data_IF_956272605274
#
_entry.id   IF_956272605274
#
_cell.length_a   1.000
_cell.length_b   1.000
_cell.length_c   1.000
_cell.angle_alpha   90.00
_cell.angle_beta   90.00
_cell.angle_gamma   90.00
#
_symmetry.space_group_name_H-M   'P 1'
#
loop_
_entity.id
_entity.type
_entity.pdbx_description
1 polymer ?
#
# COMPACT_ATOMS: atom_id res chain seq x y z
N UNK A 1 -23.61 -41.23 16.70
CA UNK A 1 -22.86 -40.77 15.35
C UNK A 1 -22.84 -39.28 15.25
N UNK A 2 -21.73 -38.84 15.46
CA UNK A 2 -21.65 -37.10 15.00
C UNK A 2 -22.08 -36.33 14.03
N UNK A 3 -22.56 -35.50 14.12
CA UNK A 3 -23.79 -35.18 13.13
C UNK A 3 -22.25 -34.23 11.90
N UNK A 4 -22.34 -34.89 10.42
CA UNK A 4 -20.96 -34.08 9.55
C UNK A 4 -21.50 -33.38 9.74
N UNK A 5 -22.05 -32.43 9.34
CA UNK A 5 -23.04 -30.84 8.88
C UNK A 5 -21.82 -29.90 10.36
N UNK A 6 -22.40 -30.47 11.73
CA UNK A 6 -22.05 -29.59 12.03
C UNK A 6 -20.60 -29.07 12.18
N UNK A 7 -20.14 -30.33 12.33
CA UNK A 7 -18.38 -30.83 12.18
C UNK A 7 -17.91 -29.59 11.47
N UNK A 8 -18.45 -29.81 10.31
CA UNK A 8 -17.89 -29.04 8.78
C UNK A 8 -18.27 -27.41 9.19
N UNK A 9 -19.46 -26.98 9.78
CA UNK A 9 -19.60 -25.74 10.27
C UNK A 9 -18.75 -24.70 11.23
N UNK A 10 -18.55 -25.81 12.16
CA UNK A 10 -17.62 -25.63 13.44
C UNK A 10 -16.02 -25.40 12.49
N UNK A 11 -15.64 -26.19 12.18
CA UNK A 11 -14.33 -26.37 11.80
C UNK A 11 -13.85 -25.15 10.68
N UNK A 12 -14.99 -24.53 9.45
CA UNK A 12 -15.24 -23.01 8.20
C UNK A 12 -15.13 -22.17 9.67
N UNK A 13 -16.26 -22.33 10.65
CA UNK A 13 -16.13 -20.80 11.95
C UNK A 13 -14.53 -20.57 12.71
N UNK A 14 -13.83 -22.05 12.77
CA UNK A 14 -12.65 -22.02 13.25
C UNK A 14 -11.72 -21.39 12.61
N UNK A 15 -11.85 -21.84 11.08
CA UNK A 15 -10.66 -21.31 10.44
C UNK A 15 -10.78 -19.97 9.78
N UNK A 16 -12.11 -19.38 10.01
CA UNK A 16 -12.46 -17.92 9.92
C UNK A 16 -12.10 -17.13 11.04
N UNK A 17 -12.23 -17.89 12.50
CA UNK A 17 -11.67 -17.35 13.42
C UNK A 17 -9.90 -17.19 13.80
N UNK A 18 -9.65 -18.33 13.18
CA UNK A 18 -7.75 -18.14 13.39
C UNK A 18 -7.57 -16.87 11.88
N UNK A 19 -8.12 -16.96 11.26
CA UNK A 19 -7.76 -15.95 9.81
C UNK A 19 -8.17 -14.40 11.19
N UNK A 20 -9.00 -13.97 11.84
CA UNK A 20 -9.24 -12.90 12.46
C UNK A 20 -8.52 -12.83 13.98
N UNK A 21 -7.87 -14.04 14.02
CA UNK A 21 -6.63 -13.30 15.88
C UNK A 21 -6.54 -12.33 15.48
N UNK A 22 -6.91 -10.94 16.23
CA UNK A 22 -6.39 -9.83 16.11
C UNK A 22 -4.65 -9.94 16.24
N UNK A 23 -3.94 -9.56 15.43
CA UNK A 23 -2.73 -9.50 14.93
C UNK A 23 -2.17 -8.02 15.00
N UNK A 24 -1.90 -7.76 16.43
CA UNK A 24 -1.39 -6.25 16.63
C UNK A 24 -0.77 -5.92 15.74
N UNK A 25 0.82 -6.51 15.10
CA UNK A 25 1.74 -6.23 14.38
C UNK A 25 0.79 -6.06 12.96
N UNK A 26 0.16 -6.39 12.44
CA UNK A 26 -0.58 -6.77 11.23
C UNK A 26 -1.46 -5.62 11.18
N UNK A 27 -2.21 -4.88 12.99
CA UNK A 27 -2.82 -3.57 13.10
C UNK A 27 -1.97 -2.58 12.23
N UNK A 28 -0.67 -2.28 13.14
CA UNK A 28 0.25 -1.42 13.13
C UNK A 28 0.40 -0.96 11.82
N UNK A 29 1.29 -2.40 11.07
CA UNK A 29 1.74 -2.23 9.17
C UNK A 29 0.82 -1.73 8.62
N UNK A 30 -0.42 -2.21 8.73
CA UNK A 30 -1.34 -1.56 7.90
C UNK A 30 -2.08 -0.16 8.49
N UNK A 31 -2.13 0.14 9.50
CA UNK A 31 -2.40 1.23 9.81
C UNK A 31 -1.21 2.69 9.44
N UNK A 32 0.09 2.16 9.40
CA UNK A 32 1.04 3.20 9.30
C UNK A 32 1.21 3.56 7.63
N UNK A 33 0.71 2.30 6.96
CA UNK A 33 0.36 2.50 5.36
C UNK A 33 -0.75 3.62 4.88
N UNK A 34 -1.71 3.16 6.07
CA UNK A 34 -3.42 4.07 6.07
C UNK A 34 -3.11 5.18 6.72
N UNK A 35 -2.43 5.29 7.47
CA UNK A 35 -2.19 7.09 8.47
C UNK A 35 -1.52 7.60 6.87
N UNK A 36 -0.90 7.12 6.22
CA UNK A 36 0.12 7.79 4.98
C UNK A 36 -1.16 8.83 3.75
N UNK A 37 -1.75 7.23 3.56
CA UNK A 37 -3.05 7.61 2.79
C UNK A 37 -4.08 8.74 3.30
N UNK A 38 -3.86 8.38 4.68
CA UNK A 38 -5.32 9.79 5.25
C UNK A 38 -4.28 11.16 5.43
N UNK A 39 -3.12 11.65 5.48
CA UNK A 39 -2.74 12.48 5.61
C UNK A 39 -2.65 12.92 4.17
N UNK A 40 -2.20 12.08 2.83
CA UNK A 40 -2.59 12.89 1.77
C UNK A 40 -4.12 12.87 1.37
N UNK A 41 -5.07 12.21 2.08
CA UNK A 41 -6.16 12.48 1.61
C UNK A 41 -6.46 14.26 2.46
N UNK A 42 -6.34 14.33 3.44
CA UNK A 42 -6.45 15.33 4.21
C UNK A 42 -5.40 16.76 3.51
N UNK A 43 -3.79 16.34 2.88
CA UNK A 43 -3.70 17.56 2.05
C UNK A 43 -3.89 17.74 0.84
N UNK A 44 -4.95 16.96 0.57
CA UNK A 44 -6.03 16.95 -1.30
C UNK A 44 -7.02 18.16 -1.03
N UNK A 45 -7.78 17.84 0.76
CA UNK A 45 -8.89 18.29 1.02
C UNK A 45 -7.91 19.81 1.03
N UNK A 46 -7.47 20.35 1.93
CA UNK A 46 -7.12 21.28 2.50
C UNK A 46 -6.42 22.21 0.80
N UNK A 47 -5.53 21.79 -0.08
CA UNK A 47 -5.83 21.87 -1.19
C UNK A 47 -6.88 22.55 -2.06
N UNK A 48 -7.57 22.00 -2.01
CA UNK A 48 -9.11 22.25 -2.15
C UNK A 48 -10.11 23.22 -1.94
N UNK A 49 -10.12 23.26 -0.64
CA UNK A 49 -10.91 24.72 0.30
C UNK A 49 -9.43 25.40 -0.12
N UNK A 50 -8.70 26.27 0.09
CA UNK A 50 -7.58 27.04 -0.33
C UNK A 50 -7.96 27.36 -1.93
N UNK A 51 -7.95 25.92 -2.77
CA UNK A 51 -8.56 27.29 -4.53
C UNK A 51 -10.10 27.50 -3.96
N UNK A 52 -10.88 27.26 -3.55
CA UNK A 52 -12.07 28.16 -2.93
C UNK A 52 -11.94 29.36 -1.79
N UNK A 53 -10.28 29.89 -1.82
CA UNK A 53 -10.27 30.81 -0.76
C UNK A 53 -10.68 30.19 0.79
N UNK A 54 -10.95 29.05 1.20
CA UNK A 54 -11.17 28.67 2.48
C UNK A 54 -9.73 28.36 3.09
N UNK A 55 -9.72 28.90 4.09
CA UNK A 55 -7.77 28.48 4.77
C UNK A 55 -8.57 28.82 6.28
N UNK A 56 -7.85 28.10 7.00
CA UNK A 56 -7.34 28.30 8.39
C UNK A 56 -7.29 29.69 9.17
N UNK A 57 -7.18 30.67 8.40
CA UNK A 57 -6.42 32.20 8.95
C UNK A 57 -5.45 32.01 9.73
N UNK A 58 -5.15 30.84 10.23
CA UNK A 58 -3.42 31.29 10.74
C UNK A 58 -2.61 31.56 9.89
N UNK A 59 -1.51 32.64 10.41
CA UNK A 59 -0.40 32.89 9.90
C UNK A 59 0.60 33.10 10.12
N UNK A 60 1.27 32.67 9.52
CA UNK A 60 2.95 31.81 9.29
C UNK A 60 3.77 30.63 9.25
N UNK A 61 4.72 30.15 9.60
CA UNK A 61 5.05 28.86 8.99
C UNK A 61 4.32 28.05 9.57
N UNK A 62 3.81 27.00 8.92
CA UNK A 62 2.84 25.68 9.24
C UNK A 62 3.92 25.06 10.69
N UNK A 63 3.20 24.64 11.35
CA UNK A 63 3.40 23.76 12.60
C UNK A 63 4.40 22.38 12.11
N UNK A 64 4.45 21.88 10.91
CA UNK A 64 5.33 20.72 10.72
C UNK A 64 6.60 21.29 9.84
N UNK A 65 6.67 22.40 9.93
CA UNK A 65 8.18 23.13 9.24
C UNK A 65 8.65 23.27 10.93
N UNK A 66 8.01 23.75 11.48
CA UNK A 66 8.43 24.34 13.07
C UNK A 66 9.07 23.49 13.36
N UNK A 67 8.47 22.02 13.74
CA UNK A 67 9.03 20.58 14.13
C UNK A 67 10.56 20.05 13.49
N UNK A 68 10.05 20.32 12.11
CA UNK A 68 11.65 19.89 11.20
C UNK A 68 12.47 20.78 11.68
N UNK A 69 12.30 22.06 11.87
CA UNK A 69 13.55 23.06 12.14
C UNK A 69 14.18 22.42 13.31
N UNK A 70 13.26 22.70 14.10
CA UNK A 70 13.36 21.66 15.49
C UNK A 70 14.47 21.01 15.66
N UNK A 71 13.52 20.19 14.84
CA UNK A 71 14.41 18.40 14.77
C UNK A 71 15.90 18.18 14.58
N UNK A 72 15.75 19.50 13.06
CA UNK A 72 17.37 19.50 12.36
C UNK A 72 18.16 20.77 13.44
N UNK A 73 18.05 21.37 14.25
CA UNK A 73 18.35 22.10 15.02
C UNK A 73 19.05 21.14 16.13
N UNK A 74 18.15 20.51 17.18
CA UNK A 74 18.80 19.47 17.95
C UNK A 74 20.05 18.37 17.55
N UNK A 75 19.82 17.67 15.95
CA UNK A 75 20.23 17.07 15.75
C UNK A 75 21.80 17.51 14.73
N UNK A 76 21.75 18.71 14.53
CA UNK A 76 22.25 18.97 13.34
C UNK A 76 23.17 20.23 13.57
N UNK A 77 22.80 20.53 14.75
CA UNK A 77 23.42 22.06 15.48
C UNK A 77 22.38 23.63 14.57
N UNK A 78 21.63 23.03 13.66
CA UNK A 78 21.45 23.90 12.19
C UNK A 78 19.85 23.91 11.60
N UNK A 79 19.26 25.03 11.51
CA UNK A 79 18.16 24.95 11.45
C UNK A 79 17.84 24.31 9.86
N UNK A 80 16.56 23.61 9.09
CA UNK A 80 16.36 23.44 7.90
C UNK A 80 16.48 24.78 6.79
N UNK A 81 17.51 24.38 6.11
CA UNK A 81 18.10 25.40 4.80
C UNK A 81 15.98 26.49 4.26
N UNK A 82 16.37 27.29 4.09
CA UNK A 82 15.11 28.17 3.45
C UNK A 82 14.24 27.08 1.96
N UNK A 83 15.21 26.33 1.31
CA UNK A 83 14.87 25.98 0.18
C UNK A 83 13.98 24.58 0.19
N UNK A 84 14.62 23.98 1.77
CA UNK A 84 13.99 22.72 1.47
C UNK A 84 12.88 22.59 3.14
N UNK A 85 12.53 23.88 3.59
CA UNK A 85 11.47 24.17 4.42
C UNK A 85 10.07 23.12 4.72
N UNK A 86 9.62 23.47 3.30
CA UNK A 86 8.62 22.99 3.30
C UNK A 86 8.60 21.37 2.79
N UNK A 87 9.38 21.00 2.20
CA UNK A 87 9.68 19.38 2.32
C UNK A 87 10.21 18.78 3.18
N UNK A 88 10.34 19.29 3.97
CA UNK A 88 11.19 18.58 5.67
C UNK A 88 9.68 18.70 6.45
N UNK A 89 8.81 19.87 6.08
CA UNK A 89 7.27 20.20 6.93
C UNK A 89 6.25 18.76 6.46
N UNK A 90 6.39 18.78 4.87
CA UNK A 90 5.64 17.56 4.46
C UNK A 90 6.33 16.34 4.86
N UNK A 91 7.34 15.67 4.92
CA UNK A 91 8.33 14.81 5.71
C UNK A 91 7.33 14.60 6.92
N UNK A 92 7.35 15.47 8.34
CA UNK A 92 7.02 15.46 9.33
C UNK A 92 5.71 15.39 9.41
N UNK A 93 4.80 15.85 8.57
CA UNK A 93 3.56 15.98 8.24
C UNK A 93 3.08 14.63 7.97
N UNK A 94 3.29 13.63 7.21
CA UNK A 94 3.93 12.23 6.13
C UNK A 94 4.31 11.16 7.65
N UNK A 95 4.79 11.61 8.28
CA UNK A 95 5.95 10.55 9.08
C UNK A 95 4.54 10.73 10.65
N UNK A 96 3.90 11.73 11.44
CA UNK A 96 3.03 11.93 12.27
C UNK A 96 1.83 10.82 11.36
N UNK A 97 1.27 11.48 10.51
CA UNK A 97 0.41 10.30 9.97
C UNK A 97 0.61 9.10 9.99
N UNK A 98 1.86 8.35 9.43
CA UNK A 98 1.84 7.28 9.47
C UNK A 98 1.92 6.33 10.93
N UNK A 99 2.45 7.23 11.93
CA UNK A 99 3.06 6.92 13.24
C UNK A 99 1.62 7.07 13.84
N UNK A 100 0.31 7.77 14.10
CA UNK A 100 -0.62 8.07 14.66
C UNK A 100 -1.49 6.99 13.66
N UNK A 101 -1.56 6.66 12.23
CA UNK A 101 -2.37 5.75 11.83
C UNK A 101 -1.99 4.36 12.49
N UNK A 102 -0.59 3.98 12.47
CA UNK A 102 0.22 2.84 13.24
C UNK A 102 -0.48 2.49 14.35
N UNK A 103 -0.71 4.06 15.36
CA UNK A 103 -1.31 3.67 16.66
C UNK A 103 -2.70 3.35 17.09
N UNK A 104 -3.06 3.78 15.81
CA UNK A 104 -4.79 3.68 15.47
C UNK A 104 -5.29 1.66 15.02
N UNK A 105 -4.07 1.59 13.80
CA UNK A 105 -4.28 0.13 13.23
C UNK A 105 -3.85 -0.96 14.08
N UNK A 106 -2.80 -0.60 15.40
CA UNK A 106 -2.63 -1.32 16.33
C UNK A 106 -3.55 -1.50 18.03
N UNK A 107 -3.89 0.01 18.04
CA UNK A 107 -5.14 0.45 18.87
C UNK A 107 -6.52 -0.63 18.29
N UNK A 108 -7.06 -0.61 17.27
CA UNK A 108 -8.41 -1.01 16.36
C UNK A 108 -8.30 -2.90 16.34
N UNK A 109 -7.07 -3.45 16.37
CA UNK A 109 -6.63 -5.66 16.29
C UNK A 109 -7.12 -5.27 18.13
N UNK A 110 -6.46 -4.90 19.29
CA UNK A 110 -6.54 -5.10 20.82
C UNK A 110 -8.51 -4.62 21.15
N UNK A 111 -9.44 -3.29 20.62
CA UNK A 111 -10.57 -3.00 20.86
C UNK A 111 -11.12 -2.47 19.72
N UNK A 112 -12.26 -3.30 19.48
CA UNK A 112 -13.35 -3.69 18.29
C UNK A 112 -13.75 -1.73 17.99
N UNK A 113 -14.11 -1.38 19.27
CA UNK A 113 -14.72 -0.31 19.44
C UNK A 113 -13.74 1.01 18.86
N UNK A 114 -12.40 0.94 19.06
CA UNK A 114 -11.92 2.17 18.43
C UNK A 114 -11.90 2.37 16.86
N UNK A 115 -12.32 1.51 16.69
CA UNK A 115 -12.81 1.29 14.72
C UNK A 115 -14.52 2.18 14.73
N UNK A 116 -15.16 2.10 15.65
CA UNK A 116 -16.63 2.61 15.84
C UNK A 116 -16.64 3.97 14.86
N UNK A 117 -17.61 4.56 14.15
CA UNK A 117 -17.90 5.64 13.16
C UNK A 117 -16.57 5.65 12.29
N UNK A 118 -16.27 4.39 11.89
CA UNK A 118 -15.25 4.42 10.33
C UNK A 118 -14.58 5.68 9.88
N UNK A 119 -13.31 5.69 11.20
CA UNK A 119 -12.82 6.30 11.37
C UNK A 119 -13.11 8.02 11.98
N UNK A 120 -14.36 8.53 11.90
CA UNK A 120 -14.57 9.98 11.49
C UNK A 120 -14.09 10.24 13.45
N UNK A 121 -14.47 9.28 14.57
CA UNK A 121 -14.02 9.58 15.95
C UNK A 121 -12.65 9.43 15.93
N UNK A 122 -11.47 8.87 15.55
CA UNK A 122 -10.24 9.03 15.32
C UNK A 122 -10.05 10.16 15.00
N UNK A 123 -10.22 10.53 13.65
CA UNK A 123 -10.09 11.97 12.78
C UNK A 123 -10.54 12.99 14.07
N UNK A 124 -11.31 13.14 14.89
CA UNK A 124 -12.17 14.13 15.86
C UNK A 124 -10.57 14.29 16.86
N UNK A 125 -10.24 12.90 17.50
CA UNK A 125 -9.41 12.39 18.57
C UNK A 125 -8.20 13.39 17.77
N UNK A 126 -7.84 12.98 16.98
CA UNK A 126 -6.92 13.29 16.20
C UNK A 126 -6.12 14.66 16.48
N UNK A 127 -7.75 14.93 15.57
CA UNK A 127 -7.64 16.91 15.69
C UNK A 127 -7.35 17.22 17.35
N UNK A 128 -8.00 16.82 18.17
CA UNK A 128 -7.95 17.31 19.74
C UNK A 128 -6.74 17.06 20.21
N UNK A 129 -6.13 16.03 20.04
CA UNK A 129 -4.51 15.54 20.64
C UNK A 129 -3.72 16.17 20.05
N UNK A 130 -3.59 16.17 18.98
CA UNK A 130 -2.38 16.66 17.92
C UNK A 130 -2.63 18.43 17.73
N UNK A 131 -3.66 18.95 17.36
CA UNK A 131 -3.53 20.46 16.65
C UNK A 131 -3.79 21.49 18.11
N UNK A 132 -4.99 20.27 19.08
CA UNK A 132 -5.28 21.49 19.98
C UNK A 132 -4.39 21.46 20.96
N UNK A 133 -3.68 19.85 21.40
CA UNK A 133 -2.94 19.89 22.57
C UNK A 133 -1.26 20.11 22.49
N UNK A 134 -0.92 18.84 21.77
CA UNK A 134 0.54 18.53 21.41
C UNK A 134 1.17 19.37 20.54
N UNK A 135 0.53 20.48 19.66
CA UNK A 135 1.22 21.07 18.74
C UNK A 135 1.20 22.74 19.51
N UNK A 136 0.12 23.34 20.71
CA UNK A 136 0.60 24.06 21.44
C UNK A 136 1.52 23.79 22.59
N UNK A 137 1.47 22.62 23.26
CA UNK A 137 2.51 22.14 24.35
C UNK A 137 4.03 22.74 23.69
N UNK A 138 3.82 21.86 22.30
CA UNK A 138 5.17 21.90 21.44
C UNK A 138 5.91 23.46 21.15
N UNK A 139 5.11 23.99 21.07
CA UNK A 139 5.23 25.69 20.72
C UNK A 139 5.21 25.44 19.35
N UNK A 140 4.30 25.39 18.78
CA UNK A 140 4.88 24.71 16.97
C UNK A 140 3.48 25.50 16.69
N UNK A 141 2.14 25.69 17.25
CA UNK A 141 0.98 26.65 17.15
C UNK A 141 0.52 27.37 18.39
N UNK A 142 -0.10 28.30 18.21
CA UNK A 142 -0.85 28.94 18.83
C UNK A 142 -2.13 28.55 19.76
N UNK A 143 -2.41 28.10 20.71
CA UNK A 143 -3.41 27.47 21.80
C UNK A 143 -4.36 28.04 21.17
N UNK A 144 -6.04 26.87 21.79
CA UNK A 144 -6.84 26.75 21.03
C UNK A 144 -7.70 28.63 21.14
N UNK A 145 -7.67 29.53 22.70
CA UNK A 145 -7.87 30.51 22.71
C UNK A 145 -7.12 31.78 22.22
N UNK A 146 -5.96 31.48 21.79
CA UNK A 146 -5.71 32.89 20.64
C UNK A 146 -5.66 32.43 19.18
N UNK A 147 -5.84 31.40 18.72
CA UNK A 147 -6.07 30.73 17.18
C UNK A 147 -7.35 31.46 16.84
N UNK A 148 -7.16 31.69 15.56
CA UNK A 148 -8.34 32.36 14.55
C UNK A 148 -9.19 31.43 14.84
N UNK A 149 -10.96 31.81 14.96
CA UNK A 149 -12.06 30.94 15.20
C UNK A 149 -12.14 29.96 14.16
N UNK A 150 -12.05 30.15 13.26
CA UNK A 150 -12.04 29.84 11.69
C UNK A 150 -11.38 28.33 11.98
N UNK A 151 -10.09 28.54 12.60
CA UNK A 151 -8.85 27.37 12.02
C UNK A 151 -9.53 25.61 12.96
N UNK A 152 -10.57 26.03 13.90
CA UNK A 152 -10.50 24.79 14.95
C UNK A 152 -11.88 24.08 13.59
N UNK A 153 -12.66 24.63 13.40
CA UNK A 153 -13.84 23.69 12.07
C UNK A 153 -12.71 23.58 11.10
N UNK A 154 -12.10 24.10 10.82
CA UNK A 154 -11.45 23.78 9.41
C UNK A 154 -10.29 22.62 9.69
N UNK A 155 -9.64 22.61 11.32
CA UNK A 155 -8.75 21.86 11.63
C UNK A 155 -9.45 20.20 11.85
N UNK A 156 -10.88 20.22 12.44
CA UNK A 156 -11.37 19.25 12.32
C UNK A 156 -11.89 18.61 11.47
N UNK A 157 -12.89 19.35 10.39
CA UNK A 157 -13.29 19.20 9.10
C UNK A 157 -11.93 18.47 8.40
N UNK A 158 -10.41 19.05 8.20
CA UNK A 158 -9.83 18.37 7.46
C UNK A 158 -8.95 16.85 8.10
N UNK A 159 -9.24 16.56 9.43
CA UNK A 159 -8.84 15.49 10.29
C UNK A 159 -10.19 14.71 10.47
N UNK A 160 -11.13 14.79 10.41
CA UNK A 160 -12.23 14.07 10.05
C UNK A 160 -12.07 13.16 8.39
N UNK A 161 -11.32 13.68 7.58
CA UNK A 161 -11.15 13.63 6.17
C UNK A 161 -9.90 12.54 6.88
N UNK A 162 -8.70 12.94 7.53
CA UNK A 162 -8.49 11.73 7.46
C UNK A 162 -8.64 10.41 8.30
N UNK A 163 -9.12 10.38 8.73
CA UNK A 163 -9.74 10.05 9.83
C UNK A 163 -10.55 8.83 9.19
N UNK A 164 -11.77 9.26 8.35
CA UNK A 164 -12.38 8.17 7.60
C UNK A 164 -11.51 8.15 6.04
N UNK A 165 -10.60 8.39 5.49
CA UNK A 165 -9.37 8.14 4.98
C UNK A 165 -8.82 6.74 4.96
N UNK A 166 -8.02 7.40 6.20
CA UNK A 166 -7.12 6.14 7.30
C UNK A 166 -8.02 5.12 7.47
N UNK A 167 -9.09 5.14 7.76
CA UNK A 167 -10.33 4.02 8.37
C UNK A 167 -10.22 2.97 7.22
N UNK A 168 -10.50 3.25 5.64
CA UNK A 168 -10.54 2.89 5.08
C UNK A 168 -9.93 2.20 3.98
N UNK A 169 -8.43 2.97 4.16
CA UNK A 169 -7.58 2.84 3.17
C UNK A 169 -7.21 1.39 4.45
N UNK A 170 -6.71 1.36 5.48
CA UNK A 170 -6.79 0.31 6.65
C UNK A 170 -7.00 -0.92 6.47
N UNK A 171 -8.44 -0.87 6.19
CA UNK A 171 -9.12 -2.31 6.12
C UNK A 171 -8.64 -2.62 4.50
N UNK A 172 -8.46 -2.40 3.68
CA UNK A 172 -7.84 -2.63 2.66
C UNK A 172 -6.82 -3.36 3.00
N UNK A 173 -5.55 -2.64 3.13
CA UNK A 173 -4.02 -2.52 3.74
C UNK A 173 -3.95 -3.98 4.52
N UNK A 174 -5.35 -3.74 6.02
CA UNK A 174 -5.34 -5.23 6.31
C UNK A 174 -5.77 -6.65 6.06
N UNK A 175 -6.71 -6.50 5.05
CA UNK A 175 -7.05 -7.65 4.36
C UNK A 175 -6.06 -8.32 3.39
N UNK A 176 -4.89 -7.23 2.78
CA UNK A 176 -3.94 -7.56 1.86
C UNK A 176 -2.99 -8.31 2.79
N UNK A 177 -2.09 -7.76 3.86
CA UNK A 177 -1.24 -8.27 4.77
C UNK A 177 -1.75 -9.26 5.25
N UNK A 178 -3.35 -9.03 5.74
CA UNK A 178 -3.83 -10.63 6.10
C UNK A 178 -3.49 -11.96 5.21
N UNK A 179 -3.77 -11.85 3.70
CA UNK A 179 -3.42 -12.83 2.58
C UNK A 179 -1.56 -12.48 2.44
N UNK A 180 -0.90 -11.96 2.50
CA UNK A 180 0.50 -12.13 2.22
C UNK A 180 1.36 -12.80 3.57
N UNK A 181 0.78 -12.99 4.74
CA UNK A 181 0.80 -13.48 5.98
C UNK A 181 0.23 -15.19 5.85
N UNK A 182 -1.22 -15.11 5.30
CA UNK A 182 -1.77 -16.60 4.80
C UNK A 182 -0.92 -17.41 3.90
N UNK A 183 -0.36 -16.89 2.45
CA UNK A 183 0.28 -16.69 1.82
C UNK A 183 1.92 -17.46 2.17
N UNK A 184 2.77 -16.98 3.00
CA UNK A 184 3.63 -17.11 3.53
C UNK A 184 3.41 -18.47 4.76
N UNK A 185 2.43 -18.93 4.98
CA UNK A 185 2.00 -19.84 5.97
C UNK A 185 1.54 -21.06 5.19
N UNK A 186 1.04 -20.80 3.65
CA UNK A 186 0.97 -21.95 2.99
C UNK A 186 2.09 -22.75 1.98
N UNK A 187 3.83 -21.41 1.84
CA UNK A 187 4.96 -22.03 2.30
C UNK A 187 5.19 -22.77 2.70
N UNK A 188 5.51 -22.39 4.22
CA UNK A 188 5.94 -22.74 5.17
C UNK A 188 5.12 -24.26 5.23
N UNK A 189 4.46 -24.52 5.37
CA UNK A 189 3.50 -25.94 5.91
C UNK A 189 3.35 -26.55 4.49
N UNK A 190 3.65 -26.50 3.25
CA UNK A 190 4.04 -27.19 2.03
C UNK A 190 2.22 -27.51 1.58
N UNK A 191 1.61 -26.99 2.12
CA UNK A 191 0.53 -27.35 1.23
C UNK A 191 0.10 -26.50 -0.44
N UNK A 192 -0.95 -27.80 -0.80
CA UNK A 192 -1.10 -28.05 -2.43
C UNK A 192 -1.89 -26.25 -2.70
N UNK A 193 -1.39 -25.39 -3.57
CA UNK A 193 -1.68 -24.10 -3.95
C UNK A 193 -2.86 -23.81 -4.90
N UNK A 194 -4.07 -23.92 -4.95
CA UNK A 194 -5.16 -23.68 -5.74
C UNK A 194 -4.71 -23.17 -6.73
N UNK A 195 -4.43 -22.51 -8.28
CA UNK A 195 -4.42 -21.84 -9.05
C UNK A 195 -5.29 -21.03 -9.01
N UNK A 196 -4.42 -19.44 -9.60
CA UNK A 196 -5.38 -18.24 -9.62
C UNK A 196 -5.58 -17.89 -10.68
N UNK A 197 -7.01 -18.76 -10.45
CA UNK A 197 -8.28 -18.65 -11.75
C UNK A 197 -8.47 -17.04 -11.76
N UNK A 198 -8.72 -17.01 -13.12
CA UNK A 198 -8.89 -15.45 -13.56
C UNK A 198 -10.89 -15.01 -13.94
N UNK A 199 -11.18 -16.42 -13.93
CA UNK A 199 -12.95 -16.58 -14.02
C UNK A 199 -13.75 -16.56 -12.56
N UNK A 200 -14.42 -16.88 -12.91
CA UNK A 200 -15.77 -17.22 -11.55
C UNK A 200 -15.45 -16.14 -10.15
N UNK A 201 -16.22 -16.46 -9.15
CA UNK A 201 -15.97 -15.76 -8.25
C UNK A 201 -14.79 -14.83 -7.37
N UNK A 202 -13.72 -15.68 -7.75
CA UNK A 202 -12.49 -14.89 -7.50
C UNK A 202 -11.78 -14.05 -8.32
N UNK A 203 -12.11 -13.86 -9.28
CA UNK A 203 -11.51 -13.83 -11.00
C UNK A 203 -11.03 -12.54 -10.56
N UNK A 204 -11.82 -11.47 -10.26
CA UNK A 204 -11.51 -9.94 -10.12
C UNK A 204 -10.27 -10.13 -8.81
N UNK A 205 -9.57 -10.67 -7.98
CA UNK A 205 -8.66 -10.94 -7.59
C UNK A 205 -7.41 -10.97 -8.33
N UNK A 206 -7.38 -12.25 -8.76
CA UNK A 206 -6.53 -12.69 -9.66
C UNK A 206 -5.97 -11.10 -10.97
N UNK A 207 -7.27 -10.55 -11.33
CA UNK A 207 -6.84 -9.50 -12.54
C UNK A 207 -6.03 -8.08 -11.34
N UNK A 208 -7.31 -7.86 -10.01
CA UNK A 208 -6.28 -6.99 -9.27
C UNK A 208 -4.68 -7.15 -8.64
N UNK A 209 -4.77 -8.56 -8.07
CA UNK A 209 -3.40 -8.64 -8.31
C UNK A 209 -2.28 -8.96 -9.44
N UNK A 210 -2.55 -9.31 -10.60
CA UNK A 210 -1.91 -8.86 -11.64
C UNK A 210 -2.06 -7.33 -11.64
N UNK A 211 -2.92 -6.51 -11.95
CA UNK A 211 -2.75 -5.44 -12.36
C UNK A 211 -1.85 -4.12 -11.16
N UNK A 212 -2.05 -4.62 -9.58
CA UNK A 212 -0.97 -4.17 -8.73
C UNK A 212 0.77 -4.63 -8.76
N UNK A 213 0.67 -5.99 -9.37
CA UNK A 213 2.18 -6.37 -9.59
C UNK A 213 2.44 -5.61 -11.04
N UNK A 214 1.91 -5.55 -11.84
CA UNK A 214 2.24 -4.43 -12.89
C UNK A 214 2.79 -3.07 -12.52
N UNK A 215 1.59 -2.43 -11.54
CA UNK A 215 2.01 -1.34 -11.03
C UNK A 215 3.53 -1.55 -10.58
N UNK A 216 4.30 -2.08 -9.98
CA UNK A 216 5.50 -2.31 -9.49
C UNK A 216 6.15 -1.99 -11.00
N UNK A 217 6.21 -2.62 -11.98
CA UNK A 217 6.57 -2.40 -13.25
C UNK A 217 6.77 -0.81 -13.54
N UNK A 218 5.76 0.20 -13.04
CA UNK A 218 5.56 1.53 -13.48
C UNK A 218 6.68 1.78 -12.69
N UNK A 219 6.79 2.01 -11.41
CA UNK A 219 7.96 2.47 -10.34
C UNK A 219 9.16 1.90 -11.16
N UNK A 220 9.44 1.00 -10.73
CA UNK A 220 10.72 0.04 -11.70
C UNK A 220 10.43 -1.24 -12.16
N UNK A 221 10.69 -1.09 -13.24
CA UNK A 221 10.84 -1.77 -14.69
C UNK A 221 10.83 -3.18 -14.52
N UNK A 222 12.26 -3.85 -13.36
CA UNK A 222 12.54 -4.86 -13.31
C UNK A 222 11.71 -5.64 -12.11
N UNK A 223 11.32 -4.65 -11.21
CA UNK A 223 10.78 -5.55 -9.90
C UNK A 223 9.76 -6.45 -9.87
N UNK A 224 9.01 -6.56 -10.82
CA UNK A 224 8.21 -7.83 -10.61
C UNK A 224 8.25 -8.33 -11.52
N UNK A 225 9.28 -8.60 -12.86
CA UNK A 225 9.79 -9.38 -13.83
C UNK A 225 10.75 -10.44 -12.80
N UNK A 226 11.28 -9.88 -12.24
CA UNK A 226 12.41 -10.35 -11.18
C UNK A 226 11.77 -11.43 -10.04
N UNK A 227 10.96 -10.73 -9.44
CA UNK A 227 10.04 -11.34 -8.29
C UNK A 227 9.03 -12.55 -9.10
N UNK A 228 8.23 -12.59 -10.37
CA UNK A 228 7.76 -13.70 -10.69
C UNK A 228 8.93 -14.44 -11.15
N UNK A 229 9.97 -14.50 -11.47
CA UNK A 229 11.14 -15.25 -12.07
C UNK A 229 11.37 -15.90 -10.45
N UNK A 230 11.84 -15.63 -9.88
CA UNK A 230 12.12 -16.08 -8.45
C UNK A 230 10.92 -17.14 -7.79
N UNK A 231 9.88 -16.25 -7.60
CA UNK A 231 8.46 -16.81 -7.16
C UNK A 231 8.10 -18.35 -7.92
N UNK A 232 8.08 -18.33 -9.76
CA UNK A 232 8.13 -19.20 -10.36
C UNK A 232 9.34 -20.25 -10.28
N UNK A 233 10.70 -20.13 -10.25
CA UNK A 233 11.72 -20.78 -9.46
C UNK A 233 11.64 -21.60 -8.60
N UNK A 234 10.82 -20.52 -7.58
CA UNK A 234 10.92 -21.45 -6.16
C UNK A 234 9.96 -22.19 -6.06
N UNK A 235 8.71 -22.25 -7.01
CA UNK A 235 7.41 -23.15 -6.78
C UNK A 235 6.61 -22.30 -6.64
N UNK A 236 6.38 -21.51 -6.11
CA UNK A 236 5.06 -20.16 -5.62
C UNK A 236 4.34 -20.49 -6.37
N UNK A 237 4.46 -20.08 -7.82
CA UNK A 237 3.98 -20.10 -9.28
C UNK A 237 4.24 -20.88 -10.29
N UNK A 238 3.36 -22.22 -10.24
CA UNK A 238 3.70 -22.99 -11.40
C UNK A 238 3.10 -22.76 -13.15
N UNK A 239 4.41 -22.49 -13.90
CA UNK A 239 4.68 -21.82 -14.95
C UNK A 239 4.54 -23.09 -15.73
N UNK A 240 5.24 -24.74 -15.34
CA UNK A 240 4.80 -25.71 -15.98
C UNK A 240 3.82 -25.59 -17.25
N UNK A 241 4.53 -25.95 -18.78
CA UNK A 241 3.59 -26.48 -19.86
C UNK A 241 3.42 -25.06 -19.98
N UNK A 242 3.09 -23.92 -19.46
CA UNK A 242 3.12 -22.35 -20.33
C UNK A 242 4.25 -21.86 -20.78
N UNK A 243 3.57 -21.06 -22.22
CA UNK A 243 4.51 -19.95 -23.07
C UNK A 243 5.47 -19.56 -21.95
N UNK A 244 5.22 -19.35 -20.88
CA UNK A 244 5.93 -18.02 -20.02
C UNK A 244 7.28 -19.21 -19.15
N UNK A 245 6.86 -20.44 -19.29
CA UNK A 245 7.72 -21.70 -18.31
C UNK A 245 9.42 -21.21 -18.15
N UNK A 246 9.85 -20.63 -19.27
CA UNK A 246 11.25 -20.30 -19.34
C UNK A 246 11.55 -19.45 -18.30
N UNK A 247 10.62 -18.52 -17.17
CA UNK A 247 10.69 -17.89 -16.72
C UNK A 247 10.72 -18.36 -15.21
N UNK A 248 10.78 -19.62 -14.96
CA UNK A 248 11.04 -20.51 -13.53
C UNK A 248 12.96 -21.12 -14.04
N UNK A 249 13.16 -20.75 -15.07
CA UNK A 249 14.93 -21.28 -15.47
C UNK A 249 15.83 -20.52 -14.25
N UNK A 250 17.03 -21.14 -14.38
CA UNK A 250 18.32 -20.91 -13.59
C UNK A 250 18.75 -19.42 -14.10
N UNK A 251 18.45 -19.42 -15.87
CA UNK A 251 19.49 -18.44 -16.39
C UNK A 251 18.38 -17.26 -16.53
N UNK A 252 16.88 -17.26 -16.67
CA UNK A 252 15.58 -16.28 -16.24
C UNK A 252 16.14 -15.31 -14.92
N UNK A 253 16.61 -16.16 -14.13
CA UNK A 253 17.15 -15.80 -13.00
C UNK A 253 18.49 -15.03 -13.07
N UNK A 254 19.68 -15.22 -13.30
CA UNK A 254 20.71 -15.17 -13.35
C UNK A 254 20.74 -14.07 -14.33
N UNK A 255 19.53 -13.75 -15.19
CA UNK A 255 19.40 -12.42 -16.06
C UNK A 255 18.99 -11.28 -15.15
N UNK A 256 17.54 -11.20 -14.74
CA UNK A 256 16.36 -10.69 -14.06
C UNK A 256 17.28 -9.91 -12.65
N UNK A 257 17.73 -11.01 -12.43
CA UNK A 257 18.62 -10.22 -11.10
C UNK A 257 19.60 -9.17 -10.81
N UNK A 258 20.29 -8.93 -11.97
CA UNK A 258 21.61 -8.11 -12.50
C UNK A 258 20.77 -6.81 -12.86
N UNK A 259 19.90 -7.64 -13.91
CA UNK A 259 18.91 -6.17 -14.38
C UNK A 259 18.49 -5.05 -12.89
N UNK A 260 17.96 -6.07 -12.35
CA UNK A 260 17.19 -5.33 -10.61
C UNK A 260 18.07 -4.80 -10.38
N UNK A 261 19.07 -4.95 -9.65
CA UNK A 261 20.65 -4.57 -9.08
C UNK A 261 20.80 -3.19 -10.02
N UNK A 262 21.16 -3.59 -11.23
CA UNK A 262 21.60 -2.12 -12.54
C UNK A 262 20.45 -0.87 -12.14
N UNK A 263 19.33 -1.45 -12.07
CA UNK A 263 18.04 -0.33 -12.19
C UNK A 263 18.03 -0.02 -10.47
N UNK A 264 18.57 -0.27 -9.66
CA UNK A 264 18.76 -0.01 -8.42
C UNK A 264 20.11 1.49 -8.18
N UNK A 265 21.18 0.82 -9.10
CA UNK A 265 22.28 1.57 -8.75
C UNK A 265 22.27 2.67 -10.20
N UNK A 266 21.80 2.14 -11.00
CA UNK A 266 21.76 3.54 -12.27
C UNK A 266 20.89 4.77 -11.62
N UNK A 267 20.05 4.74 -11.07
CA UNK A 267 18.95 5.65 -10.43
C UNK A 267 19.85 6.49 -9.39
N UNK A 268 21.08 5.71 -8.80
CA UNK A 268 21.59 7.24 -7.87
C UNK A 268 22.92 7.53 -8.05
N UNK A 269 22.80 7.42 -9.39
CA UNK A 269 24.14 7.26 -10.36
C UNK A 269 23.92 9.09 -10.90
N UNK A 270 22.62 9.59 -11.27
CA UNK A 270 22.30 10.88 -11.53
C UNK A 270 22.78 10.80 -13.15
N UNK A 271 22.62 9.99 -13.75
CA UNK A 271 22.93 9.59 -15.56
C UNK A 271 21.34 8.67 -15.93
N UNK A 272 20.55 9.31 -15.51
CA UNK A 272 19.43 8.50 -16.29
C UNK A 272 18.46 9.18 -17.49
N UNK A 273 18.45 8.63 -18.54
CA UNK A 273 17.23 9.35 -20.07
C UNK A 273 16.11 9.77 -19.00
N UNK A 274 15.19 10.08 -20.08
CA UNK A 274 13.53 11.07 -19.49
C UNK A 274 12.99 9.55 -19.86
N UNK A 275 12.61 9.48 -18.08
CA UNK A 275 11.73 8.21 -17.96
C UNK A 275 10.60 8.07 -18.27
N UNK A 276 9.86 9.18 -19.26
CA UNK A 276 8.85 9.38 -20.89
C UNK A 276 9.02 8.97 -21.68
N UNK A 277 10.66 8.23 -22.07
CA UNK A 277 11.07 7.79 -23.30
C UNK A 277 10.02 6.41 -23.86
N UNK A 278 9.97 6.55 -24.79
CA UNK A 278 8.61 5.83 -25.38
C UNK A 278 9.24 4.38 -25.02
N UNK A 279 10.59 4.19 -25.24
CA UNK A 279 11.28 3.08 -24.88
C UNK A 279 11.00 2.85 -23.51
N UNK A 280 11.72 3.47 -22.61
CA UNK A 280 11.62 2.97 -20.89
C UNK A 280 9.45 2.78 -20.79
N UNK A 281 9.01 3.95 -21.12
CA UNK A 281 6.74 3.70 -21.22
C UNK A 281 6.90 1.61 -21.70
N UNK A 282 7.51 1.22 -22.72
CA UNK A 282 7.46 0.17 -23.57
C UNK A 282 8.08 -0.94 -22.80
N UNK A 283 8.86 -0.58 -22.29
CA UNK A 283 9.36 -2.13 -21.48
C UNK A 283 9.09 -2.38 -20.04
N UNK A 284 8.41 -1.13 -19.65
CA UNK A 284 7.41 -1.25 -18.33
C UNK A 284 5.94 -1.83 -18.85
N UNK A 285 5.29 -2.10 -20.04
CA UNK A 285 4.34 -2.10 -20.19
C UNK A 285 4.73 -3.62 -19.92
N UNK A 286 5.55 -4.00 -21.16
CA UNK A 286 5.96 -5.76 -21.31
C UNK A 286 6.30 -6.27 -20.07
N UNK A 287 7.06 -5.94 -19.44
CA UNK A 287 7.37 -6.06 -17.65
C UNK A 287 6.40 -6.48 -17.14
N UNK A 288 5.02 -5.80 -16.77
CA UNK A 288 4.12 -5.57 -16.30
C UNK A 288 3.41 -6.63 -16.49
N UNK A 289 3.04 -6.52 -18.04
CA UNK A 289 2.09 -7.54 -19.03
C UNK A 289 3.14 -8.85 -18.72
N UNK A 290 4.06 -9.43 -18.95
CA UNK A 290 4.62 -10.51 -18.69
C UNK A 290 4.31 -11.35 -16.98
N UNK A 291 4.71 -10.52 -16.12
CA UNK A 291 4.42 -10.57 -14.69
C UNK A 291 3.02 -10.73 -14.09
N UNK A 292 2.04 -9.99 -14.83
CA UNK A 292 0.81 -10.32 -14.46
C UNK A 292 0.25 -11.88 -15.09
N UNK A 293 0.55 -11.88 -16.42
CA UNK A 293 0.15 -12.99 -17.36
C UNK A 293 0.98 -14.19 -16.48
N UNK A 294 2.20 -14.17 -16.00
CA UNK A 294 2.91 -15.08 -14.93
C UNK A 294 2.73 -15.45 -13.78
N UNK A 295 1.92 -14.45 -12.86
CA UNK A 295 1.29 -14.57 -11.64
C UNK A 295 0.29 -15.86 -11.53
N UNK A 296 -0.83 -15.60 -12.34
CA UNK A 296 -1.44 -16.69 -12.91
C UNK A 296 -1.31 -17.87 -13.59
N UNK A 297 -0.28 -18.48 -14.01
CA UNK A 297 0.55 -19.22 -14.51
C UNK A 297 0.50 -19.47 -16.33
N UNK A 298 0.46 -18.19 -16.68
CA UNK A 298 0.95 -18.38 -18.17
C UNK A 298 0.18 -18.26 -18.89
N UNK A 299 -1.15 -18.48 -18.31
CA UNK A 299 -2.69 -19.54 -19.01
C UNK A 299 -3.95 -17.81 -19.34
N UNK A 300 -3.82 -17.18 -18.63
CA UNK A 300 -4.90 -15.89 -18.65
C UNK A 300 -4.01 -14.17 -19.90
N UNK A 301 -4.49 -14.10 -20.40
CA UNK A 301 -4.38 -12.80 -21.53
C UNK A 301 -4.55 -11.72 -20.50
N UNK A 302 -5.71 -11.63 -20.32
CA UNK A 302 -6.67 -10.64 -18.95
C UNK A 302 -5.81 -10.41 -18.33
N UNK A 303 -5.08 -11.05 -17.33
CA UNK A 303 -4.17 -10.74 -16.38
C UNK A 303 -2.77 -10.25 -16.92
N UNK A 304 -2.65 -10.46 -18.02
CA UNK A 304 -1.02 -9.91 -19.08
C UNK A 304 -1.78 -8.07 -19.59
N UNK A 305 -3.36 -8.27 -19.72
CA UNK A 305 -3.36 -7.12 -20.05
C UNK A 305 -3.56 -6.06 -18.87
N UNK A 306 -4.26 -6.35 -17.87
CA UNK A 306 -4.64 -5.84 -16.27
C UNK A 306 -3.18 -5.51 -15.54
N UNK A 307 -1.98 -6.39 -15.55
CA UNK A 307 -0.30 -6.44 -15.40
C UNK A 307 -0.10 -4.70 -16.37
N UNK A 308 -0.63 -5.02 -17.60
CA UNK A 308 0.37 -3.85 -18.35
C UNK A 308 -0.64 -2.82 -18.04
N UNK A 309 -1.84 -2.51 -17.99
CA UNK A 309 -2.85 -1.80 -17.52
C UNK A 309 -1.90 -0.62 -16.17
N UNK A 310 -1.60 -1.58 -15.05
CA UNK A 310 -1.21 -1.54 -14.00
C UNK A 310 0.21 -0.81 -14.08
N UNK A 311 0.79 -1.02 -15.03
CA UNK A 311 2.42 -0.45 -14.94
C UNK A 311 2.00 1.02 -15.79
N UNK A 312 1.19 1.21 -16.35
CA UNK A 312 0.97 2.68 -17.02
C UNK A 312 0.29 3.06 -16.02
N UNK A 313 -0.69 3.13 -15.51
CA UNK A 313 -1.16 3.84 -14.41
C UNK A 313 -0.13 4.42 -13.23
N UNK A 314 0.84 3.45 -13.05
CA UNK A 314 1.56 3.48 -11.79
C UNK A 314 3.02 4.86 -12.71
N UNK A 315 3.38 4.50 -13.93
CA UNK A 315 4.24 5.23 -14.62
C UNK A 315 3.23 6.70 -14.41
N UNK A 316 2.40 7.03 -15.06
CA UNK A 316 2.22 8.56 -15.42
C UNK A 316 2.06 8.98 -13.94
N UNK A 317 1.18 8.14 -12.78
CA UNK A 317 1.14 8.72 -11.54
C UNK A 317 2.29 8.76 -10.70
N UNK A 318 3.01 7.79 -10.71
CA UNK A 318 4.37 8.42 -9.94
C UNK A 318 5.23 9.45 -11.03
N UNK A 319 5.19 9.88 -12.08
CA UNK A 319 5.39 10.80 -12.51
C UNK A 319 4.85 12.22 -12.23
N UNK A 320 3.30 11.89 -12.33
CA UNK A 320 2.89 13.59 -11.92
C UNK A 320 3.28 13.68 -10.45
N UNK A 321 3.20 12.57 -9.40
CA UNK A 321 3.97 12.82 -8.35
C UNK A 321 5.05 12.88 -7.99
N UNK A 322 6.39 12.82 -8.81
CA UNK A 322 7.38 12.99 -8.48
C UNK A 322 7.80 14.31 -9.23
N UNK A 323 6.80 15.03 -10.00
CA UNK A 323 7.29 16.55 -10.58
C UNK A 323 6.54 17.56 -9.51
N UNK A 324 5.60 17.19 -8.67
CA UNK A 324 5.62 17.99 -7.26
C UNK A 324 6.35 17.72 -6.69
N UNK A 325 6.89 16.32 -6.05
CA UNK A 325 8.29 16.53 -4.95
C UNK A 325 9.80 17.12 -5.47
N UNK A 326 9.86 16.68 -6.78
CA UNK A 326 11.37 17.47 -7.38
C UNK A 326 11.41 18.45 -7.46
N UNK A 327 10.42 19.48 -7.29
CA UNK A 327 10.95 21.08 -7.11
C UNK A 327 11.27 21.55 -5.99
N UNK A 328 11.21 20.87 -5.22
CA UNK A 328 10.95 20.68 -3.86
C UNK A 328 12.25 20.22 -2.99
N UNK A 329 12.88 19.34 -3.94
CA UNK A 329 14.13 18.35 -2.73
C UNK A 329 15.59 18.39 -3.89
N UNK A 330 16.34 19.31 -3.61
CA UNK A 330 17.89 18.99 -4.28
C UNK A 330 18.81 17.82 -4.33
N UNK A 331 18.02 17.19 -3.81
CA UNK A 331 18.59 15.58 -3.64
C UNK A 331 16.98 14.70 -4.17
N UNK A 332 17.91 13.97 -4.86
CA UNK A 332 16.44 12.71 -5.64
C UNK A 332 16.90 11.52 -5.16
N UNK A 333 17.56 10.75 -4.26
CA UNK A 333 17.73 10.01 -3.89
C UNK A 333 16.84 9.36 -2.49
N UNK A 334 16.62 9.83 -1.88
CA UNK A 334 15.75 9.22 -1.13
C UNK A 334 14.08 8.93 -1.54
N UNK A 335 13.63 9.70 -2.28
CA UNK A 335 12.49 9.55 -3.17
C UNK A 335 12.91 8.31 -3.69
N UNK A 336 13.96 8.28 -4.82
CA UNK A 336 14.00 6.75 -5.40
C UNK A 336 14.39 5.53 -4.39
N UNK A 337 14.68 5.86 -3.71
CA UNK A 337 14.57 4.78 -2.25
C UNK A 337 13.55 4.31 -2.00
N UNK A 338 12.54 5.27 -1.73
CA UNK A 338 10.85 4.89 -1.22
C UNK A 338 10.42 4.16 -2.85
N UNK A 339 10.53 4.17 -3.72
CA UNK A 339 10.01 3.70 -4.75
C UNK A 339 10.60 2.32 -4.98
N UNK A 340 11.92 2.13 -4.99
CA UNK A 340 12.46 0.92 -4.92
C UNK A 340 12.26 -0.56 -3.85
N UNK A 341 11.95 0.54 -2.72
CA UNK A 341 11.01 -0.43 -1.36
C UNK A 341 9.99 -0.85 -2.05
N UNK A 342 8.49 -0.09 -2.22
CA UNK A 342 7.41 -0.02 -2.94
C UNK A 342 7.49 -0.86 -4.23
N UNK A 343 8.27 -0.77 -4.98
CA UNK A 343 8.55 -1.67 -6.48
C UNK A 343 8.80 -2.88 -5.82
N UNK A 344 9.85 -3.16 -5.45
CA UNK A 344 10.44 -5.01 -5.33
C UNK A 344 10.05 -5.01 -4.12
N UNK A 345 9.39 -4.52 -2.89
CA UNK A 345 8.76 -5.30 -2.05
C UNK A 345 7.25 -5.15 -1.53
N UNK A 346 6.51 -4.74 -2.73
CA UNK A 346 5.44 -4.67 -3.15
C UNK A 346 5.21 -5.64 -4.32
N UNK A 347 6.11 -6.08 -5.04
CA UNK A 347 6.22 -6.96 -5.99
C UNK A 347 5.87 -8.37 -5.35
N UNK A 348 6.80 -8.73 -4.63
CA UNK A 348 7.15 -10.21 -3.65
C UNK A 348 6.03 -10.06 -2.80
N UNK A 349 5.55 -9.25 -1.90
CA UNK A 349 4.50 -9.12 -1.34
C UNK A 349 2.63 -9.77 -2.27
N UNK A 350 2.89 -9.18 -3.40
CA UNK A 350 1.65 -9.62 -4.60
C UNK A 350 1.64 -11.03 -4.75
N UNK A 351 3.32 -11.41 -4.87
CA UNK A 351 3.72 -13.11 -5.19
C UNK A 351 2.97 -13.60 -4.09
N UNK A 352 3.44 -13.63 -3.10
CA UNK A 352 3.52 -13.91 -1.18
C UNK A 352 1.38 -14.19 -1.34
N UNK A 353 0.73 -13.07 -1.74
CA UNK A 353 -0.81 -12.68 -1.20
C UNK A 353 -1.25 -13.73 -2.40
N UNK A 354 -0.54 -14.30 -3.92
CA UNK A 354 -1.24 -14.66 -4.86
C UNK A 354 -1.21 -16.34 -4.29
N UNK A 355 -0.36 -16.62 -2.92
CA UNK A 355 -0.09 -18.02 -2.68
C UNK A 355 -1.88 -18.42 -1.25
N UNK A 356 -2.34 -17.07 -1.15
CA UNK A 356 -3.42 -17.27 -0.23
C UNK A 356 -4.60 -18.06 -0.60
N UNK A 357 -5.07 -19.12 -0.05
CA UNK A 357 -6.28 -19.44 -0.21
C UNK A 357 -7.58 -18.76 -1.30
N UNK A 358 -8.58 -19.58 -2.01
CA UNK A 358 -9.42 -18.85 -2.33
C UNK A 358 -10.83 -18.72 -1.30
N UNK A 359 -11.98 -17.89 -1.62
CA UNK A 359 -12.72 -17.66 -1.37
C UNK A 359 -13.40 -19.08 -1.34
N UNK A 360 -13.76 -20.32 -0.58
CA UNK A 360 -14.17 -21.70 -0.60
C UNK A 360 -15.67 -20.94 -1.81
N UNK A 361 -15.98 -21.68 -2.68
CA UNK A 361 -16.94 -21.62 -3.50
C UNK A 361 -17.79 -22.28 -2.28
N UNK A 362 -19.22 -21.52 -2.04
CA UNK A 362 -19.89 -22.29 -1.30
C UNK A 362 -20.10 -23.60 -2.68
N UNK A 363 -19.50 -24.72 -1.87
CA UNK A 363 -20.29 -25.89 -2.76
C UNK A 363 -21.62 -26.29 -3.27
N UNK A 364 -22.05 -26.43 -4.31
CA UNK A 364 -23.81 -26.43 -4.61
C UNK A 364 -24.46 -27.00 -3.75
N UNK A 365 -25.92 -26.71 -3.01
CA UNK A 365 -26.46 -27.40 -2.23
C UNK A 365 -26.66 -28.19 -3.07
N UNK A 366 -26.05 -29.58 -2.83
CA UNK A 366 -27.46 -30.90 -3.62
C UNK A 366 -28.32 -31.27 -3.28
N UNK A 367 -29.42 -30.14 -4.18
CA UNK A 367 -30.82 -30.72 -3.86
C UNK A 367 -31.05 -32.18 -3.62
N UNK A 368 -31.06 -32.68 -2.47
CA UNK A 368 -31.50 -34.34 -2.84
C UNK A 368 -32.85 -34.30 -3.30
N UNK A 369 -33.54 -34.41 -4.50
CA UNK A 369 -34.69 -35.04 -4.96
C UNK A 369 -34.36 -36.45 -4.21
N UNK A 370 -34.39 -37.10 -3.47
CA UNK A 370 -35.60 -37.85 -2.57
C UNK A 370 -36.63 -37.83 -3.67
N UNK A 371 -37.14 -38.53 -4.62
CA UNK A 371 -38.33 -39.53 -5.28
C UNK A 371 -39.16 -39.87 -4.06
N UNK A 372 -40.06 -39.34 -3.54
CA UNK A 372 -41.60 -39.86 -3.67
C UNK A 372 -42.09 -40.47 -4.70
N UNK A 373 -41.70 -42.42 -4.30
CA UNK A 373 -42.61 -43.15 -4.71
C UNK A 373 -43.71 -43.51 -3.76
#
# INVERSE_FOLDING_TARGET
MKNPVASYATEKTMVQRHADDGSPLLGLAAGMGAGLVGAFAMSAFQALLARADITSGVRGAPSTEKAADRLSENVSGRPVGYAMRATAGEAVHYSVGSLIGGLYGFAGEAEPRVRAGGGAAFGAAAATVVDETLVPIARFGQPFWRAPWMSHPYSYASHLVFGVATEGARKVLRRFLARVRAGFTSLRTGKPRPPLETWGPDGWRALGLAFLLGATAGLRTNAPLTAVTWAARLGWIDLRGSRLGFLSSKQAAAITTPMALGEIVVDKVGSTPDRTEVVGVAARVMSGALSGAALVGGRSPAAGLAGAAGSVAATYLGHAIRTRLSRSLHKDWPVAGTEDILAFGGAVMFCMASLAPGRVANAPKILSYVGES
#
